data_IF_325450801247
#
_entry.id   IF_325450801247
#
_cell.length_a   1.000
_cell.length_b   1.000
_cell.length_c   1.000
_cell.angle_alpha   90.00
_cell.angle_beta   90.00
_cell.angle_gamma   90.00
#
_symmetry.space_group_name_H-M   'P 1'
#
loop_
_entity.id
_entity.type
_entity.pdbx_description
1 polymer ?
#
# COMPACT_ATOMS: atom_id res chain seq x y z
N UNK A 1 -14.37 10.60 18.55
CA UNK A 1 -13.02 9.55 18.61
C UNK A 1 -12.85 9.10 17.41
N UNK A 2 -11.62 9.54 16.72
CA UNK A 2 -11.23 8.66 15.19
C UNK A 2 -10.52 7.68 15.33
N UNK A 3 -10.94 6.27 15.46
CA UNK A 3 -10.41 4.80 15.45
C UNK A 3 -9.36 4.70 14.60
N UNK A 4 -8.22 4.74 15.29
CA UNK A 4 -6.73 4.29 14.48
C UNK A 4 -6.98 2.97 13.97
N UNK A 5 -6.95 2.43 13.27
CA UNK A 5 -6.90 1.53 12.73
C UNK A 5 -5.99 0.24 13.19
N UNK A 6 -5.95 -0.37 14.04
CA UNK A 6 -5.21 -1.18 14.83
C UNK A 6 -4.94 -2.15 13.26
N UNK A 7 -4.12 -1.98 12.13
CA UNK A 7 -3.32 -2.44 11.65
C UNK A 7 -2.59 -3.49 12.65
N UNK A 8 -2.41 -4.74 12.70
CA UNK A 8 -1.11 -5.21 12.68
C UNK A 8 0.65 -5.17 12.55
N UNK A 9 1.21 -5.01 12.90
CA UNK A 9 2.33 -4.21 12.43
C UNK A 9 3.03 -5.60 12.47
N UNK A 10 2.64 -6.83 12.77
CA UNK A 10 3.50 -7.82 12.35
C UNK A 10 2.99 -8.31 10.50
N UNK A 11 1.47 -7.91 10.40
CA UNK A 11 0.95 -8.13 9.18
C UNK A 11 1.74 -7.12 8.15
N UNK A 12 1.93 -6.12 8.63
CA UNK A 12 2.18 -5.22 7.60
C UNK A 12 3.54 -5.44 7.54
N UNK A 13 4.71 -5.89 8.16
CA UNK A 13 6.26 -6.26 8.03
C UNK A 13 6.17 -7.31 7.07
N UNK A 14 5.66 -8.37 7.48
CA UNK A 14 5.26 -9.43 6.30
C UNK A 14 5.38 -8.97 5.04
N UNK A 15 3.82 -8.20 4.52
CA UNK A 15 3.80 -7.86 3.11
C UNK A 15 5.20 -6.35 2.93
N UNK A 16 5.78 -5.89 3.33
CA UNK A 16 6.25 -5.16 2.63
C UNK A 16 7.41 -6.28 2.46
N UNK A 17 8.27 -7.16 3.20
CA UNK A 17 9.07 -7.76 2.90
C UNK A 17 8.71 -9.22 1.47
N UNK A 18 7.43 -9.65 1.48
CA UNK A 18 6.73 -10.28 0.58
C UNK A 18 7.08 -9.35 -0.92
N UNK A 19 6.61 -7.73 -0.32
CA UNK A 19 7.24 -6.80 -1.52
C UNK A 19 8.89 -6.77 -2.09
N UNK A 20 9.61 -6.74 -1.30
CA UNK A 20 11.08 -6.29 -1.56
C UNK A 20 11.45 -7.78 -2.17
N UNK A 21 10.99 -9.07 -1.40
CA UNK A 21 11.65 -10.43 -2.22
C UNK A 21 11.39 -10.89 -3.16
N UNK A 22 9.55 -9.99 -3.42
CA UNK A 22 9.39 -10.73 -4.83
C UNK A 22 10.05 -9.41 -5.97
N UNK A 23 10.78 -8.55 -5.94
CA UNK A 23 11.30 -7.66 -6.86
C UNK A 23 12.25 -7.57 -6.87
N UNK A 24 12.93 -7.73 -8.12
CA UNK A 24 14.44 -7.64 -8.45
C UNK A 24 15.36 -6.99 -8.17
N UNK A 25 14.51 -5.68 -8.17
CA UNK A 25 15.22 -4.51 -7.92
C UNK A 25 15.01 -3.93 -5.80
N UNK A 26 15.21 -3.67 -4.96
CA UNK A 26 15.10 -3.15 -3.78
C UNK A 26 14.45 -1.44 -3.94
N UNK A 27 15.40 -0.76 -4.94
CA UNK A 27 15.20 0.25 -4.77
C UNK A 27 14.13 0.35 -5.58
N UNK A 28 14.22 0.02 -6.89
CA UNK A 28 12.80 0.60 -7.77
C UNK A 28 11.40 -0.23 -7.26
N UNK A 29 11.35 -0.93 -6.13
CA UNK A 29 10.14 -1.15 -5.58
C UNK A 29 9.52 -0.12 -4.34
N UNK A 30 10.57 -0.07 -3.62
CA UNK A 30 10.61 1.23 -2.86
C UNK A 30 10.30 2.73 -3.60
N UNK A 31 10.86 3.00 -4.41
CA UNK A 31 10.28 4.08 -5.65
C UNK A 31 8.86 3.65 -5.88
N UNK A 32 8.59 2.90 -6.12
CA UNK A 32 7.14 2.72 -7.08
C UNK A 32 6.31 2.81 -5.60
N UNK A 33 6.31 2.04 -4.34
CA UNK A 33 5.85 1.85 -3.25
C UNK A 33 5.48 3.65 -2.40
N UNK A 34 6.45 4.25 -2.63
CA UNK A 34 6.82 5.79 -2.59
C UNK A 34 5.83 6.88 -3.47
N UNK A 35 5.87 6.59 -4.55
CA UNK A 35 5.19 6.93 -5.91
C UNK A 35 3.46 6.80 -5.81
N UNK A 36 2.98 5.29 -5.40
CA UNK A 36 1.92 5.31 -5.28
C UNK A 36 0.82 6.01 -3.82
N UNK A 37 1.75 5.79 -3.05
CA UNK A 37 1.57 6.30 -1.57
C UNK A 37 1.14 8.10 -2.06
N UNK A 38 2.74 9.15 -2.48
CA UNK A 38 2.13 9.84 -2.88
C UNK A 38 0.96 10.59 -4.07
N UNK A 39 0.31 9.43 -5.07
CA UNK A 39 -0.55 9.80 -5.37
C UNK A 39 -2.06 9.59 -4.52
N UNK A 40 -2.08 8.73 -3.88
CA UNK A 40 -3.36 8.93 -3.00
C UNK A 40 -2.82 9.85 -1.53
N UNK A 41 -2.66 10.22 -1.83
CA UNK A 41 -1.91 11.80 -0.68
C UNK A 41 -2.53 13.01 -1.43
N UNK A 42 -2.52 13.24 -2.72
CA UNK A 42 -3.58 13.81 -3.42
C UNK A 42 -4.97 13.80 -3.96
N UNK A 43 -5.25 12.00 -3.95
CA UNK A 43 -6.56 12.22 -4.44
C UNK A 43 -7.54 12.18 -2.91
N UNK A 44 -6.91 11.76 -2.14
CA UNK A 44 -7.47 11.57 -0.42
C UNK A 44 -7.88 12.65 -0.01
N UNK A 45 -7.10 14.26 -0.67
CA UNK A 45 -7.17 15.42 -0.18
C UNK A 45 -8.66 16.02 -1.01
N UNK A 46 -8.59 16.05 -2.59
CA UNK A 46 -9.69 15.75 -3.47
C UNK A 46 -10.55 15.60 -2.43
N UNK A 47 -10.83 14.11 -2.31
CA UNK A 47 -12.05 13.50 -1.66
C UNK A 47 -12.37 14.15 -0.24
N UNK A 48 -12.75 14.98 0.40
CA UNK A 48 -13.02 15.37 1.78
C UNK A 48 -13.45 14.29 2.72
N UNK A 49 -13.05 12.95 2.46
CA UNK A 49 -13.06 11.99 3.28
C UNK A 49 -12.27 11.57 4.19
N UNK A 50 -12.23 12.01 5.48
CA UNK A 50 -11.04 11.40 6.30
C UNK A 50 -10.38 10.48 6.14
N UNK A 51 -9.07 10.38 5.38
CA UNK A 51 -8.12 8.74 5.43
C UNK A 51 -7.81 8.41 6.53
N UNK A 52 -8.92 7.30 6.97
CA UNK A 52 -8.52 6.64 7.67
C UNK A 52 -6.90 5.68 7.86
N UNK A 53 -6.33 5.75 6.98
CA UNK A 53 -5.36 4.79 6.64
C UNK A 53 -3.95 5.69 6.33
N UNK A 54 -2.88 5.87 6.74
CA UNK A 54 -1.94 6.07 5.91
C UNK A 54 -1.28 5.84 4.74
N UNK A 55 -1.46 6.98 3.83
CA UNK A 55 -0.72 6.73 2.33
C UNK A 55 -0.01 4.99 2.31
N UNK A 56 1.14 5.44 2.68
CA UNK A 56 2.25 4.35 2.74
C UNK A 56 1.99 3.18 3.39
N UNK A 57 1.57 2.92 4.03
CA UNK A 57 0.66 1.74 4.66
C UNK A 57 -0.42 0.93 3.40
N UNK A 58 -1.25 1.87 3.65
CA UNK A 58 -2.31 1.79 1.81
C UNK A 58 -1.24 1.27 0.68
N UNK A 59 -0.19 1.48 0.07
CA UNK A 59 0.31 1.23 -0.97
C UNK A 59 0.92 -0.05 -0.49
N UNK A 60 1.05 -0.22 0.47
CA UNK A 60 2.37 -1.69 1.19
C UNK A 60 1.33 -2.85 1.02
N UNK A 61 -0.10 -2.47 1.43
CA UNK A 61 -1.16 -3.45 1.64
C UNK A 61 -1.32 -3.90 0.06
N UNK A 62 -1.96 -3.08 -0.84
CA UNK A 62 -2.67 -3.10 -1.90
C UNK A 62 -1.50 -3.33 -3.16
N UNK A 63 -0.16 -3.19 -3.14
CA UNK A 63 0.86 -3.81 -3.67
C UNK A 63 1.03 -5.45 -3.66
N UNK A 64 1.11 -5.41 -2.25
CA UNK A 64 1.00 -7.23 -1.84
C UNK A 64 0.43 -7.52 -2.24
N UNK A 65 -1.32 -7.17 -2.27
CA UNK A 65 -2.37 -7.87 -2.71
C UNK A 65 -1.99 -8.36 -4.31
N UNK A 66 -2.00 -7.28 -4.86
CA UNK A 66 -1.73 -7.62 -6.36
C UNK A 66 -0.80 -8.04 -6.52
N UNK A 67 0.11 -8.85 -5.62
CA UNK A 67 1.76 -9.68 -6.00
C UNK A 67 0.60 -11.06 -5.70
N UNK A 68 -0.01 -11.10 -4.75
CA UNK A 68 -0.82 -12.78 -4.61
C UNK A 68 -2.27 -12.84 -4.97
N UNK A 69 -2.99 -11.65 -5.66
CA UNK A 69 -3.83 -12.32 -6.77
C UNK A 69 -4.36 -11.50 -8.17
N UNK A 70 -3.15 -11.71 -8.62
CA UNK A 70 -2.69 -10.97 -10.24
C UNK A 70 -4.15 -11.08 -11.32
N UNK A 71 -5.17 -12.06 -10.75
CA UNK A 71 -6.41 -11.96 -11.39
C UNK A 71 -7.60 -11.07 -11.00
N UNK A 72 -8.09 -10.11 -11.33
CA UNK A 72 -9.30 -9.47 -11.91
C UNK A 72 -9.12 -8.33 -12.41
N UNK A 73 -8.42 -8.63 -13.93
CA UNK A 73 -9.09 -8.11 -14.77
C UNK A 73 -9.83 -9.10 -15.85
N UNK A 74 -11.13 -9.17 -15.29
CA UNK A 74 -12.05 -10.14 -15.84
C UNK A 74 -11.84 -9.37 -17.89
N UNK A 75 -11.87 -9.86 -18.87
CA UNK A 75 -12.72 -9.68 -20.63
C UNK A 75 -13.26 -8.71 -20.19
#
# INVERSE_FOLDING_TARGET
>A
MHKRPTFDSVQLMRRADDLITAASNRYRITVQVANRAKRRRFEDFDSNDDASMKPVLRAIIEMSDELTQPEIIGE
#
